data_IF_748753338379
#
_entry.id   IF_748753338379
#
_cell.length_a   1.000
_cell.length_b   1.000
_cell.length_c   1.000
_cell.angle_alpha   90.00
_cell.angle_beta   90.00
_cell.angle_gamma   90.00
#
_symmetry.space_group_name_H-M   'P 1'
#
loop_
_entity.id
_entity.type
_entity.pdbx_description
1 polymer ?
#
# COMPACT_ATOMS: atom_id res chain seq x y z
N UNK A 1 -16.78 -4.20 16.47
CA UNK A 1 -16.15 -2.80 15.42
C UNK A 1 -14.80 -3.25 15.11
N UNK A 2 -13.79 -3.68 15.87
CA UNK A 2 -12.70 -3.93 15.62
C UNK A 2 -12.48 -5.31 14.67
N UNK A 3 -13.63 -5.93 14.84
CA UNK A 3 -14.21 -7.06 13.79
C UNK A 3 -13.86 -6.57 12.21
N UNK A 4 -14.94 -5.38 12.34
CA UNK A 4 -15.52 -5.21 10.93
C UNK A 4 -14.51 -4.30 10.40
N UNK A 5 -13.16 -3.25 10.83
CA UNK A 5 -12.00 -3.09 10.62
C UNK A 5 -11.37 -4.20 10.05
N UNK A 6 -11.38 -5.39 10.53
CA UNK A 6 -10.26 -6.56 10.47
C UNK A 6 -10.91 -7.36 9.05
N UNK A 7 -12.22 -7.64 9.12
CA UNK A 7 -13.25 -8.16 8.19
C UNK A 7 -12.92 -7.37 6.87
N UNK A 8 -13.05 -6.17 7.01
CA UNK A 8 -12.71 -5.15 5.75
C UNK A 8 -11.41 -5.45 5.39
N UNK A 9 -10.36 -5.53 6.27
CA UNK A 9 -9.41 -5.90 5.91
C UNK A 9 -8.52 -7.04 5.29
N UNK A 10 -9.22 -8.08 6.06
CA UNK A 10 -9.10 -9.77 5.45
C UNK A 10 -9.98 -9.50 3.40
N UNK A 11 -11.11 -9.34 3.77
CA UNK A 11 -11.64 -9.06 1.91
C UNK A 11 -10.61 -8.28 1.03
N UNK A 12 -10.38 -7.36 1.61
CA UNK A 12 -9.21 -6.24 0.65
C UNK A 12 -8.38 -7.28 0.41
N UNK A 13 -7.06 -7.80 1.39
CA UNK A 13 -6.07 -8.58 0.56
C UNK A 13 -6.54 -9.65 -0.23
N UNK A 14 -7.73 -10.13 0.17
CA UNK A 14 -8.58 -11.05 -0.79
C UNK A 14 -9.02 -11.15 -1.89
N UNK A 15 -9.26 -10.00 -2.22
CA UNK A 15 -9.89 -9.15 -3.37
C UNK A 15 -8.95 -9.06 -4.21
N UNK A 16 -7.42 -8.52 -3.87
CA UNK A 16 -6.65 -8.27 -4.42
C UNK A 16 -5.74 -9.53 -4.82
N UNK A 17 -5.65 -10.74 -3.80
CA UNK A 17 -5.53 -11.69 -4.41
C UNK A 17 -5.55 -12.53 -6.02
N UNK A 18 -7.33 -12.16 -5.58
CA UNK A 18 -8.27 -12.67 -6.60
C UNK A 18 -7.92 -12.16 -8.09
N UNK A 19 -7.55 -10.89 -8.02
CA UNK A 19 -7.44 -9.64 -9.21
C UNK A 19 -6.07 -9.83 -9.80
N UNK A 20 -4.90 -10.50 -9.35
CA UNK A 20 -3.96 -10.63 -9.74
C UNK A 20 -3.21 -12.32 -9.61
N UNK A 21 -4.08 -12.99 -9.57
CA UNK A 21 -4.29 -14.48 -9.68
C UNK A 21 -5.08 -14.79 -11.40
N UNK A 22 -4.18 -15.61 -12.33
CA UNK A 22 -4.56 -15.56 -13.34
C UNK A 22 -5.88 -16.67 -13.08
N UNK A 23 -6.68 -16.91 -13.67
CA UNK A 23 -7.63 -17.90 -13.80
C UNK A 23 -7.10 -19.36 -13.39
N UNK A 24 -7.54 -20.08 -12.65
CA UNK A 24 -6.61 -21.93 -12.65
C UNK A 24 -5.20 -22.12 -12.63
N UNK A 25 -4.92 -20.38 -12.38
CA UNK A 25 -2.76 -20.77 -12.29
C UNK A 25 -2.80 -20.66 -10.88
N UNK A 26 -2.53 -21.72 -9.99
CA UNK A 26 -2.18 -21.14 -8.79
C UNK A 26 -0.87 -20.97 -8.40
N UNK A 27 -0.89 -20.12 -7.68
CA UNK A 27 0.43 -19.09 -7.42
C UNK A 27 0.71 -19.13 -5.54
N UNK A 28 1.54 -19.98 -5.37
CA UNK A 28 2.22 -19.87 -4.18
C UNK A 28 2.57 -18.93 -2.96
N UNK A 29 3.30 -18.65 -4.22
CA UNK A 29 3.95 -17.19 -3.69
C UNK A 29 2.52 -15.97 -3.05
N UNK A 30 1.82 -15.62 -3.77
CA UNK A 30 0.28 -15.14 -3.64
C UNK A 30 -0.42 -15.75 -2.33
N UNK A 31 -0.08 -16.96 -2.40
CA UNK A 31 -1.46 -17.84 -0.88
C UNK A 31 -0.34 -17.74 0.47
N UNK A 32 1.21 -18.17 0.30
CA UNK A 32 1.79 -16.62 1.52
C UNK A 32 1.92 -16.22 1.83
N UNK A 33 1.46 -15.15 1.27
CA UNK A 33 1.24 -13.37 1.33
C UNK A 33 -0.02 -13.25 1.73
N UNK A 34 -1.00 -14.04 1.41
CA UNK A 34 -2.40 -13.81 1.93
C UNK A 34 -2.49 -14.21 3.28
N UNK A 35 -2.09 -15.66 3.57
CA UNK A 35 -2.06 -16.30 4.91
C UNK A 35 -1.34 -15.77 5.74
N UNK A 36 -0.21 -15.14 5.36
CA UNK A 36 0.53 -13.97 6.23
C UNK A 36 0.12 -12.89 7.00
N UNK A 37 -0.72 -12.12 5.60
CA UNK A 37 -1.64 -11.12 5.97
C UNK A 37 -2.69 -11.61 7.11
N UNK A 38 -3.32 -12.40 6.69
CA UNK A 38 -4.68 -12.53 7.65
C UNK A 38 -4.28 -12.93 9.12
N UNK A 39 -3.02 -14.15 9.04
CA UNK A 39 -2.78 -14.27 10.08
C UNK A 39 -2.06 -13.22 10.80
N UNK A 40 -1.58 -12.14 10.50
CA UNK A 40 -1.17 -10.90 11.30
C UNK A 40 -2.74 -9.53 11.56
N UNK A 41 -3.23 -9.63 10.75
CA UNK A 41 -4.63 -9.20 11.53
C UNK A 41 -5.06 -9.85 12.16
N UNK A 42 -5.43 -11.42 12.41
CA UNK A 42 -5.68 -11.90 13.70
C UNK A 42 -4.80 -11.96 14.66
N UNK A 43 -3.61 -11.44 14.90
CA UNK A 43 -2.65 -11.53 15.80
C UNK A 43 -2.71 -9.75 16.43
N UNK A 44 -3.83 -9.23 15.64
CA UNK A 44 -4.05 -7.54 16.21
C UNK A 44 -2.78 -6.82 15.73
N UNK A 45 -2.23 -6.75 14.51
CA UNK A 45 -1.40 -5.83 13.81
C UNK A 45 -2.14 -4.84 13.15
N UNK A 46 -2.25 -3.72 13.11
CA UNK A 46 -3.26 -2.87 12.55
C UNK A 46 -3.35 -2.93 11.41
N UNK A 47 -4.43 -2.89 10.99
CA UNK A 47 -4.74 -2.89 9.33
C UNK A 47 -4.37 -1.94 8.02
N UNK A 48 -3.62 -0.58 9.07
CA UNK A 48 -3.29 0.57 8.29
C UNK A 48 -1.69 -0.12 7.63
N UNK A 49 -0.95 -1.03 8.82
CA UNK A 49 0.34 -1.48 7.87
C UNK A 49 0.32 -2.64 7.47
N UNK A 50 -0.67 -3.85 7.55
CA UNK A 50 -0.60 -5.59 6.76
C UNK A 50 -1.35 -4.67 5.88
N UNK A 51 -2.04 -4.14 5.26
CA UNK A 51 -2.45 -3.78 4.03
C UNK A 51 -1.53 -2.83 3.37
N UNK A 52 -0.75 -2.39 3.50
CA UNK A 52 0.23 -1.47 3.28
C UNK A 52 1.28 -2.78 2.69
N UNK A 53 1.34 -3.07 3.58
CA UNK A 53 2.70 -3.94 3.31
C UNK A 53 2.23 -5.45 2.46
N UNK A 54 1.15 -5.48 2.61
CA UNK A 54 0.59 -6.64 1.47
C UNK A 54 0.10 -5.72 -0.20
N UNK A 55 0.25 -5.24 -0.18
CA UNK A 55 0.42 -4.13 -1.19
C UNK A 55 1.09 -3.79 -2.07
N UNK A 56 2.64 -3.63 -1.30
CA UNK A 56 3.84 -3.72 -1.79
C UNK A 56 4.63 -5.05 -2.43
N UNK A 57 3.78 -5.85 -1.39
CA UNK A 57 4.61 -7.35 -1.72
C UNK A 57 3.85 -7.79 -2.61
N UNK A 58 2.61 -7.81 -2.86
CA UNK A 58 1.52 -8.30 -4.26
C UNK A 58 2.13 -7.54 -5.27
N UNK A 59 2.51 -6.49 -5.31
CA UNK A 59 3.39 -5.93 -6.47
C UNK A 59 4.28 -6.03 -6.99
N UNK A 60 5.95 -6.31 -6.13
CA UNK A 60 6.76 -7.29 -5.58
C UNK A 60 6.71 -8.49 -6.52
N UNK A 61 6.00 -9.49 -6.13
CA UNK A 61 5.72 -10.51 -6.20
C UNK A 61 4.93 -11.13 -7.71
N UNK A 62 4.57 -9.69 -8.26
CA UNK A 62 3.60 -9.77 -9.73
C UNK A 62 3.89 -9.20 -10.82
N UNK A 63 5.81 -8.67 -10.15
CA UNK A 63 6.07 -8.26 -11.17
C UNK A 63 6.32 -6.78 -11.50
N UNK A 64 5.53 -5.70 -10.82
CA UNK A 64 5.31 -4.57 -10.92
C UNK A 64 5.49 -4.24 -9.45
N UNK A 65 6.84 -4.21 -9.35
CA UNK A 65 7.87 -3.40 -7.90
C UNK A 65 7.92 -2.10 -8.33
N UNK A 66 7.39 -1.36 -7.40
CA UNK A 66 7.60 0.00 -7.54
C UNK A 66 9.22 0.63 -7.69
N UNK A 67 9.47 1.44 -8.33
CA UNK A 67 11.21 2.00 -7.68
C UNK A 67 10.49 3.88 -6.50
N UNK A 68 11.62 2.76 -6.12
CA UNK A 68 11.81 3.81 -4.33
C UNK A 68 13.36 4.33 -4.28
N UNK A 69 14.34 4.04 -5.29
CA UNK A 69 15.54 4.35 -4.42
C UNK A 69 16.11 5.80 -5.95
N UNK A 70 15.96 5.15 -7.25
CA UNK A 70 16.09 6.01 -8.16
C UNK A 70 15.04 6.63 -8.90
N UNK A 71 14.94 7.70 -9.46
CA UNK A 71 13.54 8.25 -10.02
C UNK A 71 13.71 7.59 -11.13
N UNK A 72 11.98 7.19 -11.46
CA UNK A 72 11.37 6.03 -11.85
C UNK A 72 11.49 7.15 -13.79
N UNK A 73 11.63 7.67 -13.69
CA UNK A 73 12.01 8.69 -14.97
C UNK A 73 13.28 9.30 -15.63
N UNK A 74 13.63 9.24 -14.59
CA UNK A 74 15.52 10.15 -15.63
C UNK A 74 16.58 8.77 -14.55
N UNK A 75 16.32 8.19 -13.67
CA UNK A 75 17.54 7.01 -13.02
C UNK A 75 17.96 7.93 -11.91
N UNK A 76 17.72 9.35 -11.70
CA UNK A 76 18.82 9.99 -10.71
C UNK A 76 18.44 9.45 -9.20
N UNK A 77 19.10 9.11 -8.46
CA UNK A 77 18.95 8.69 -6.83
C UNK A 77 18.12 9.83 -6.50
N UNK A 78 17.16 9.61 -5.87
CA UNK A 78 16.23 10.81 -4.89
C UNK A 78 16.82 10.86 -3.67
N UNK A 79 16.57 12.17 -3.58
CA UNK A 79 16.87 13.00 -2.60
C UNK A 79 16.36 12.67 -1.34
N UNK A 80 16.51 13.24 -0.58
CA UNK A 80 15.84 13.64 1.33
C UNK A 80 15.20 14.68 0.78
N UNK A 81 14.22 14.56 0.17
CA UNK A 81 13.43 15.54 -0.18
C UNK A 81 11.86 15.43 -0.41
N UNK A 82 11.00 16.71 -0.33
CA UNK A 82 9.44 16.07 -1.23
C UNK A 82 10.01 16.07 -2.81
N UNK A 83 9.18 14.40 -3.01
CA UNK A 83 9.29 13.85 -4.40
C UNK A 83 7.82 13.75 -4.79
N UNK A 84 7.63 13.07 -5.96
CA UNK A 84 6.58 12.70 -6.16
C UNK A 84 6.31 11.27 -6.46
N UNK A 85 4.77 11.00 -6.71
CA UNK A 85 4.78 9.85 -7.09
C UNK A 85 3.98 9.56 -7.87
N UNK A 86 4.20 8.69 -9.05
CA UNK A 86 3.61 8.52 -10.35
C UNK A 86 3.80 6.86 -10.92
N UNK A 87 2.53 6.40 -10.46
CA UNK A 87 1.94 5.20 -11.51
C UNK A 87 2.23 5.10 -12.64
N UNK A 88 2.38 5.53 -13.61
CA UNK A 88 2.56 5.60 -15.12
C UNK A 88 4.30 5.82 -15.25
N UNK A 89 5.13 6.34 -14.23
CA UNK A 89 6.55 6.25 -14.55
C UNK A 89 6.98 5.30 -13.47
N UNK A 90 5.99 4.27 -13.01
CA UNK A 90 6.84 2.78 -12.62
C UNK A 90 7.16 2.87 -10.77
N UNK A 91 7.24 4.49 -10.02
CA UNK A 91 6.71 4.31 -8.20
C UNK A 91 7.45 6.17 -8.27
N UNK A 92 8.61 6.19 -7.71
CA UNK A 92 8.64 7.22 -7.40
C UNK A 92 9.81 8.33 -8.30
N UNK A 93 9.60 9.70 -8.31
CA UNK A 93 9.99 10.82 -9.67
C UNK A 93 10.67 11.59 -8.49
N UNK A 94 11.74 11.89 -8.93
CA UNK A 94 12.40 13.50 -8.07
C UNK A 94 11.95 14.58 -8.14
N UNK A 95 11.95 15.76 -7.44
CA UNK A 95 11.49 16.92 -7.84
C UNK A 95 11.25 17.34 -9.01
N UNK A 96 13.05 17.42 -9.81
CA UNK A 96 13.72 18.19 -10.87
C UNK A 96 12.71 17.09 -12.07
N UNK A 97 11.95 16.14 -11.86
CA UNK A 97 11.15 15.52 -13.21
C UNK A 97 9.46 15.85 -12.96
N UNK A 98 9.57 16.02 -11.18
CA UNK A 98 7.94 16.58 -11.07
C UNK A 98 7.23 18.20 -11.36
N UNK A 99 8.71 18.99 -11.47
CA UNK A 99 8.62 20.00 -11.62
C UNK A 99 7.74 20.41 -13.07
N UNK A 100 8.04 18.95 -14.14
CA UNK A 100 7.78 19.32 -15.36
C UNK A 100 6.66 18.81 -15.79
N UNK A 101 5.93 18.36 -14.70
CA UNK A 101 4.44 17.58 -15.09
C UNK A 101 3.60 19.03 -14.19
N UNK A 102 1.97 18.79 -15.44
CA UNK A 102 1.18 19.92 -14.87
C UNK A 102 0.89 19.38 -13.04
N UNK A 103 0.74 18.26 -13.33
CA UNK A 103 0.04 17.60 -11.78
C UNK A 103 0.60 16.29 -11.53
N UNK A 104 1.09 16.41 -10.03
CA UNK A 104 1.99 15.16 -9.30
C UNK A 104 1.39 15.12 -7.99
N UNK A 105 1.70 13.50 -7.80
CA UNK A 105 1.28 13.36 -6.16
C UNK A 105 2.80 13.75 -5.31
N UNK A 106 2.50 14.88 -4.35
CA UNK A 106 3.79 14.96 -3.33
C UNK A 106 3.63 13.45 -3.11
N UNK A 107 5.34 13.00 -3.07
CA UNK A 107 5.64 12.26 -1.91
C UNK A 107 6.64 12.52 -0.88
N UNK A 108 6.16 12.70 0.46
CA UNK A 108 6.92 13.06 1.31
C UNK A 108 8.52 12.22 1.67
N UNK A 109 9.09 12.96 2.55
CA UNK A 109 10.42 12.21 3.15
C UNK A 109 10.01 11.11 4.02
N UNK A 110 9.10 11.15 4.79
CA UNK A 110 8.66 10.06 5.52
C UNK A 110 8.01 9.44 4.79
N UNK A 111 6.90 9.23 3.59
CA UNK A 111 6.58 8.53 3.10
C UNK A 111 7.21 7.43 2.36
N UNK A 112 8.38 7.63 1.47
CA UNK A 112 9.50 7.30 0.66
C UNK A 112 10.30 6.09 1.95
N UNK A 113 10.28 7.05 2.97
CA UNK A 113 11.12 5.93 3.79
C UNK A 113 10.40 5.23 4.00
N UNK A 114 9.05 5.21 4.34
CA UNK A 114 8.27 4.00 4.83
C UNK A 114 7.96 3.21 3.62
N UNK A 115 8.05 3.57 2.82
CA UNK A 115 7.41 2.50 1.30
C UNK A 115 8.43 1.55 1.61
N UNK A 116 10.08 1.77 1.42
CA UNK A 116 11.45 1.56 1.25
C UNK A 116 11.14 0.51 2.58
N UNK A 117 11.09 0.91 3.65
CA UNK A 117 11.31 0.45 4.89
C UNK A 117 9.92 -0.96 4.73
N UNK A 118 8.56 -0.83 4.29
CA UNK A 118 7.36 -1.91 4.49
C UNK A 118 8.20 -2.98 3.25
N UNK A 119 8.77 -2.50 1.80
CA UNK A 119 9.20 -3.34 1.18
C UNK A 119 10.20 -4.09 1.31
N UNK A 120 11.54 -3.56 2.07
CA UNK A 120 12.66 -4.58 2.26
C UNK A 120 12.04 -4.94 3.90
N UNK A 121 10.93 -4.86 4.64
CA UNK A 121 10.59 -5.65 5.67
C UNK A 121 10.04 -6.96 5.93
N UNK A 122 9.81 -8.33 6.36
CA UNK A 122 8.92 -8.74 6.43
C UNK A 122 7.96 -8.42 7.66
N UNK A 123 6.79 -8.93 7.33
CA UNK A 123 5.11 -8.43 7.78
C UNK A 123 5.63 -8.22 9.67
N UNK A 124 6.36 -9.03 10.05
CA UNK A 124 6.67 -9.15 11.53
C UNK A 124 7.80 -7.84 12.43
N UNK A 125 8.55 -7.28 10.93
CA UNK A 125 9.27 -6.29 11.74
C UNK A 125 8.84 -5.36 10.92
N UNK A 126 8.18 -5.40 10.21
CA UNK A 126 6.98 -3.85 9.16
C UNK A 126 6.18 -3.72 10.48
N UNK A 127 5.48 -4.38 11.15
CA UNK A 127 4.65 -4.33 11.98
C UNK A 127 5.02 -3.30 13.31
N UNK A 128 6.27 -2.95 13.17
CA UNK A 128 7.04 -1.80 14.55
C UNK A 128 6.61 -0.64 13.88
N UNK A 129 6.63 0.01 12.41
CA UNK A 129 6.61 1.07 12.17
C UNK A 129 5.04 1.71 12.49
N UNK A 130 5.63 3.07 12.98
CA UNK A 130 4.35 3.58 13.52
C UNK A 130 4.22 4.95 12.43
N UNK A 131 2.88 4.37 12.26
CA UNK A 131 2.38 4.89 11.04
C UNK A 131 0.94 6.05 11.84
N UNK A 132 0.84 7.17 11.99
CA UNK A 132 -0.13 8.19 12.60
C UNK A 132 -1.10 8.15 11.19
N UNK A 133 -2.20 9.14 10.97
CA UNK A 133 -2.93 8.80 10.20
C UNK A 133 -2.49 10.30 9.07
N UNK A 134 -2.33 10.96 9.05
CA UNK A 134 -1.28 11.51 7.58
C UNK A 134 -0.49 10.49 7.28
N UNK A 135 0.44 9.88 7.63
CA UNK A 135 1.36 8.72 7.13
C UNK A 135 0.66 8.18 6.38
N UNK A 136 -0.74 7.41 7.25
CA UNK A 136 -1.45 6.27 6.99
C UNK A 136 -2.22 6.25 5.74
N UNK A 137 -2.49 7.98 5.59
CA UNK A 137 -3.90 8.18 4.22
C UNK A 137 -2.82 8.52 2.85
N UNK A 138 -1.45 9.21 3.24
CA UNK A 138 -0.46 9.11 1.97
C UNK A 138 -0.45 7.79 1.51
N UNK A 139 0.33 6.88 2.27
CA UNK A 139 0.89 5.72 1.87
C UNK A 139 -0.73 4.95 0.82
N UNK A 140 -1.72 5.31 1.72
CA UNK A 140 -2.95 4.46 0.88
C UNK A 140 -3.21 5.28 -0.25
N UNK A 141 -3.20 6.67 -0.17
CA UNK A 141 -3.55 7.42 -1.53
C UNK A 141 -2.53 6.42 -2.60
N UNK A 142 -0.88 6.52 -2.40
CA UNK A 142 -0.19 6.21 -2.93
C UNK A 142 -0.33 5.01 -4.28
N UNK A 143 -0.55 3.81 -2.83
CA UNK A 143 -0.06 2.27 -3.24
C UNK A 143 -2.02 2.29 -3.73
N UNK A 144 -2.61 2.42 -3.63
CA UNK A 144 -4.22 2.03 -4.21
C UNK A 144 -4.14 2.71 -5.75
N UNK A 145 -3.81 4.21 -6.16
CA UNK A 145 -3.64 4.94 -7.36
C UNK A 145 -2.75 4.17 -8.41
N UNK A 146 -1.39 3.18 -7.51
CA UNK A 146 -0.65 2.63 -8.52
C UNK A 146 -1.33 0.84 -8.25
N UNK A 147 -1.80 0.59 -7.55
CA UNK A 147 -2.74 -0.98 -8.00
C UNK A 147 -3.60 -0.60 -8.90
N UNK A 148 -4.62 0.09 -8.71
CA UNK A 148 -5.30 0.69 -9.88
C UNK A 148 -4.93 1.40 -11.34
N UNK A 149 -3.79 1.38 -11.51
CA UNK A 149 -2.86 1.80 -12.42
C UNK A 149 -2.73 -0.03 -13.21
N UNK A 150 -2.10 -0.29 -12.48
CA UNK A 150 -1.53 -2.05 -13.00
C UNK A 150 -2.85 -2.79 -13.30
N UNK A 151 -4.09 -2.34 -12.58
CA UNK A 151 -5.61 -3.20 -12.60
C UNK A 151 -6.30 -2.66 -13.45
N UNK A 152 -6.43 -1.61 -14.40
CA UNK A 152 -6.95 -0.78 -14.99
C UNK A 152 -8.61 -0.84 -14.83
N UNK A 153 -8.47 -1.00 -13.14
CA UNK A 153 -10.03 -1.15 -12.44
C UNK A 153 -9.67 -0.34 -11.15
N UNK A 154 -10.82 0.09 -10.57
CA UNK A 154 -11.23 0.18 -9.25
C UNK A 154 -10.97 -0.91 -8.44
N UNK A 155 -10.53 -0.75 -7.11
CA UNK A 155 -10.86 -1.90 -6.22
C UNK A 155 -12.18 -1.40 -5.07
N UNK A 156 -12.74 -2.85 -5.23
CA UNK A 156 -13.90 -2.18 -4.69
C UNK A 156 -13.95 -2.66 -2.89
N UNK A 157 -13.58 -3.28 -2.41
CA UNK A 157 -13.43 -3.43 -1.03
C UNK A 157 -12.85 -2.22 -0.15
N UNK A 158 -11.83 -1.18 -1.26
CA UNK A 158 -10.63 -0.24 -0.99
C UNK A 158 -12.28 0.48 -0.31
N UNK A 159 -13.15 0.97 -1.12
CA UNK A 159 -14.18 2.08 -0.56
C UNK A 159 -14.85 1.84 0.82
N UNK A 160 -15.22 0.22 1.27
CA UNK A 160 -15.57 -0.01 2.68
C UNK A 160 -14.53 0.03 3.67
N UNK A 161 -13.37 -0.08 3.33
CA UNK A 161 -11.90 0.79 4.03
C UNK A 161 -12.08 1.81 4.42
N UNK A 162 -12.48 2.86 3.36
CA UNK A 162 -12.76 4.71 3.70
C UNK A 162 -14.03 4.32 4.56
N UNK A 163 -14.57 3.69 4.49
CA UNK A 163 -16.16 4.38 5.09
C UNK A 163 -15.99 4.24 6.74
N UNK A 164 -15.20 2.67 6.70
CA UNK A 164 -15.12 2.27 8.16
C UNK A 164 -13.87 3.38 8.69
N UNK A 165 -13.03 4.36 8.31
CA UNK A 165 -12.06 4.59 8.32
C UNK A 165 -12.77 6.07 9.51
N UNK A 166 -14.07 6.95 8.33
CA UNK A 166 -14.61 7.85 8.58
C UNK A 166 -15.59 7.63 10.51
N UNK A 167 -15.98 6.36 9.89
CA UNK A 167 -17.07 6.23 11.15
C UNK A 167 -16.74 7.06 12.81
N UNK A 168 -17.41 7.63 13.45
CA UNK A 168 -17.43 7.95 14.98
C UNK A 168 -16.87 6.82 15.78
N UNK A 169 -15.56 7.02 16.40
CA UNK A 169 -15.96 5.26 17.78
C UNK A 169 -16.97 5.90 18.78
N UNK A 170 -17.37 4.28 18.65
CA UNK A 170 -18.49 4.69 19.73
C UNK A 170 -18.14 4.93 20.87
N UNK A 171 -18.61 5.77 22.00
CA UNK A 171 -18.26 6.27 23.26
C UNK A 171 -18.54 4.73 24.14
N UNK A 172 -16.92 3.95 24.66
CA UNK A 172 -17.62 3.15 25.61
C UNK A 172 -18.68 3.59 26.28
N UNK A 173 -19.79 2.44 26.46
CA UNK A 173 -20.73 2.34 27.27
C UNK A 173 -20.18 1.68 28.17
N UNK A 174 -20.45 2.60 29.31
CA UNK A 174 -19.84 2.11 30.83
C UNK A 174 -20.82 0.92 31.51
#
# INVERSE_FOLDING_TARGET
>A
RDDLGLIAAGWYVAELVDRFTAERVPSAPLFDLLETSLRRLDAGVPPAVVCRWFDLHLLDRSGFRPELRECAQCRAVLLEETNAWSPEAGGAICARCAATLPFVDPLTVRALKSLRYLLASELAIASQLRVDAALARELDRHLRAFLRFILDRDIATARLLDELRELPRPHAVS
#
